data_IF_593681381213
#
_entry.id   IF_593681381213
#
_cell.length_a   1.000
_cell.length_b   1.000
_cell.length_c   1.000
_cell.angle_alpha   90.00
_cell.angle_beta   90.00
_cell.angle_gamma   90.00
#
_symmetry.space_group_name_H-M   'P 1'
#
loop_
_entity.id
_entity.type
_entity.pdbx_description
1 polymer ?
#
# COMPACT_ATOMS: atom_id res chain seq x y z
N UNK A 1 24.77 8.31 -27.76
CA UNK A 1 23.05 8.42 -27.74
C UNK A 1 23.25 9.61 -28.36
N UNK A 2 23.12 9.68 -29.39
CA UNK A 2 22.75 11.63 -29.62
C UNK A 2 21.87 12.68 -28.85
N UNK A 3 22.18 13.85 -28.39
CA UNK A 3 21.25 14.26 -27.52
C UNK A 3 20.01 13.97 -28.02
N UNK A 4 19.02 14.54 -27.10
CA UNK A 4 17.49 14.75 -27.47
C UNK A 4 17.45 16.04 -28.22
N UNK A 5 17.07 16.64 -29.17
CA UNK A 5 16.95 17.04 -29.71
C UNK A 5 15.83 18.28 -29.24
N UNK A 6 15.17 19.03 -28.72
CA UNK A 6 14.75 19.94 -28.58
C UNK A 6 13.30 19.86 -28.78
N UNK A 7 12.03 19.67 -28.30
CA UNK A 7 10.89 19.29 -29.06
C UNK A 7 10.45 20.61 -30.20
N UNK A 8 10.52 21.97 -29.60
CA UNK A 8 10.34 23.26 -29.70
C UNK A 8 11.11 23.07 -31.51
N UNK A 9 12.64 23.03 -31.14
CA UNK A 9 13.30 22.87 -32.71
C UNK A 9 12.70 21.92 -33.73
N UNK A 10 12.07 21.09 -33.48
CA UNK A 10 11.55 19.53 -34.30
C UNK A 10 10.67 20.67 -34.79
N UNK A 11 9.44 21.16 -34.30
CA UNK A 11 8.17 21.96 -34.45
C UNK A 11 8.95 22.68 -35.87
N UNK A 12 9.73 23.64 -35.44
CA UNK A 12 10.38 24.85 -36.31
C UNK A 12 10.94 24.43 -37.76
N UNK A 13 11.32 22.84 -37.58
CA UNK A 13 12.22 22.37 -38.85
C UNK A 13 10.80 21.88 -39.45
N UNK A 14 9.51 21.38 -39.19
CA UNK A 14 8.19 21.24 -39.86
C UNK A 14 7.92 21.93 -40.51
N UNK A 15 7.58 23.54 -39.44
CA UNK A 15 6.88 24.19 -39.98
C UNK A 15 7.99 25.28 -41.45
N UNK A 16 9.56 24.96 -41.07
CA UNK A 16 10.09 24.98 -42.19
C UNK A 16 10.21 24.81 -43.52
N UNK A 17 9.91 23.26 -43.86
CA UNK A 17 9.84 22.72 -44.72
C UNK A 17 8.62 22.71 -45.57
N UNK A 18 7.42 22.43 -44.20
CA UNK A 18 6.02 22.63 -45.31
C UNK A 18 5.19 23.73 -45.22
N UNK A 19 5.85 24.93 -44.54
CA UNK A 19 4.63 26.09 -44.60
C UNK A 19 5.42 26.92 -45.17
N UNK A 20 7.05 26.77 -45.07
CA UNK A 20 8.09 28.04 -45.60
C UNK A 20 8.69 27.45 -46.88
N UNK A 21 8.69 26.14 -47.54
CA UNK A 21 9.67 25.61 -48.60
C UNK A 21 10.85 26.42 -48.33
N UNK A 22 11.59 25.89 -47.04
CA UNK A 22 12.72 26.39 -46.92
C UNK A 22 13.57 25.10 -47.58
N UNK A 23 14.33 25.40 -48.43
CA UNK A 23 15.63 24.26 -48.49
C UNK A 23 16.29 23.52 -47.56
N UNK A 24 16.65 22.19 -47.09
CA UNK A 24 17.22 21.29 -46.30
C UNK A 24 18.84 21.39 -45.89
N UNK A 25 19.62 22.59 -46.58
CA UNK A 25 21.01 23.03 -46.57
C UNK A 25 20.24 23.93 -45.82
N UNK A 26 19.43 24.68 -46.16
CA UNK A 26 19.43 26.20 -45.21
C UNK A 26 18.60 25.84 -43.67
N UNK A 27 17.61 24.68 -43.94
CA UNK A 27 17.08 24.45 -42.59
C UNK A 27 18.56 23.35 -41.34
N UNK A 28 19.46 23.18 -42.38
CA UNK A 28 20.64 22.54 -41.82
C UNK A 28 21.16 23.83 -40.46
N UNK A 29 21.92 24.52 -41.72
CA UNK A 29 22.41 25.78 -41.17
C UNK A 29 21.66 26.73 -39.75
N UNK A 30 20.36 26.85 -39.67
CA UNK A 30 19.08 27.54 -39.54
C UNK A 30 19.46 26.60 -38.06
N UNK A 31 19.34 25.80 -37.91
CA UNK A 31 18.59 24.38 -36.95
C UNK A 31 20.05 24.02 -36.15
N UNK A 32 21.21 24.08 -37.04
CA UNK A 32 22.77 23.61 -36.27
C UNK A 32 21.98 21.87 -36.23
N UNK A 33 21.60 21.27 -36.67
CA UNK A 33 21.36 19.79 -36.44
C UNK A 33 21.90 19.00 -38.15
N UNK A 34 22.54 18.24 -38.09
CA UNK A 34 22.75 17.32 -38.89
C UNK A 34 21.71 16.86 -39.58
N UNK A 35 21.98 16.75 -41.12
CA UNK A 35 21.34 16.44 -42.19
C UNK A 35 20.22 15.04 -41.74
N UNK A 36 20.93 14.58 -41.59
CA UNK A 36 20.42 13.17 -41.48
C UNK A 36 19.42 13.12 -39.98
N UNK A 37 19.28 14.03 -39.49
CA UNK A 37 18.52 14.14 -38.08
C UNK A 37 17.18 15.00 -38.83
N UNK A 38 17.40 16.14 -39.44
CA UNK A 38 16.68 17.11 -40.56
C UNK A 38 15.42 15.89 -41.15
N UNK A 39 16.31 14.85 -41.89
CA UNK A 39 15.67 13.75 -42.71
C UNK A 39 14.57 13.25 -41.76
N UNK A 40 15.68 12.54 -40.91
CA UNK A 40 14.98 11.44 -39.85
C UNK A 40 13.68 12.19 -39.00
N UNK A 41 13.63 13.59 -38.90
CA UNK A 41 12.10 14.39 -38.19
C UNK A 41 11.46 14.63 -39.23
N UNK A 42 11.47 14.46 -40.12
CA UNK A 42 10.59 14.81 -41.57
C UNK A 42 10.06 13.80 -41.98
N UNK A 43 10.76 12.48 -41.85
CA UNK A 43 10.20 11.26 -42.54
C UNK A 43 8.96 11.01 -41.05
N UNK A 44 9.57 11.22 -40.11
CA UNK A 44 8.42 10.55 -38.90
C UNK A 44 7.52 11.55 -39.27
N UNK A 45 7.67 12.81 -39.14
CA UNK A 45 6.13 13.39 -39.93
C UNK A 45 5.43 12.95 -40.54
N UNK A 46 6.04 12.86 -41.44
CA UNK A 46 5.14 12.12 -42.83
C UNK A 46 4.45 11.10 -42.54
N UNK A 47 5.24 9.84 -41.80
CA UNK A 47 4.95 8.24 -41.52
C UNK A 47 3.62 8.92 -40.34
N UNK A 48 3.64 9.63 -39.60
CA UNK A 48 2.71 9.55 -38.43
C UNK A 48 1.91 10.83 -38.34
N UNK A 49 2.50 11.83 -39.05
CA UNK A 49 2.22 12.93 -38.46
C UNK A 49 2.43 13.60 -37.11
N UNK A 50 3.09 13.33 -36.37
CA UNK A 50 3.53 13.76 -35.36
C UNK A 50 4.64 13.69 -34.45
N UNK A 51 5.46 14.63 -34.11
CA UNK A 51 6.79 15.24 -33.55
C UNK A 51 7.69 13.45 -33.22
N UNK A 52 6.70 12.51 -32.61
CA UNK A 52 7.01 11.52 -32.26
C UNK A 52 6.93 10.14 -32.91
N UNK A 53 7.69 9.17 -32.94
CA UNK A 53 6.74 7.72 -33.41
C UNK A 53 5.85 7.10 -32.72
N UNK A 54 4.87 6.77 -32.68
CA UNK A 54 4.17 6.63 -32.14
C UNK A 54 4.04 5.08 -31.42
N UNK A 55 4.39 4.45 -32.48
CA UNK A 55 5.38 2.79 -32.69
C UNK A 55 6.38 2.73 -31.57
N UNK A 56 7.48 3.83 -31.17
CA UNK A 56 8.14 3.81 -30.50
C UNK A 56 7.43 3.77 -29.08
N UNK A 57 7.37 2.88 -28.75
CA UNK A 57 6.94 2.74 -26.69
C UNK A 57 8.51 2.37 -26.47
N UNK A 58 8.84 2.46 -25.47
CA UNK A 58 9.95 2.32 -24.62
C UNK A 58 9.56 0.97 -24.37
N UNK A 59 10.39 -0.20 -25.13
CA UNK A 59 10.95 -1.43 -25.11
C UNK A 59 11.78 -1.54 -23.34
N UNK A 60 10.81 -1.41 -22.41
CA UNK A 60 11.33 -1.85 -21.10
C UNK A 60 12.01 -3.23 -20.89
N UNK A 61 12.50 -3.58 -20.09
CA UNK A 61 13.66 -5.15 -19.51
C UNK A 61 11.89 -5.77 -19.51
N UNK A 62 12.06 -7.24 -20.31
CA UNK A 62 11.56 -7.79 -19.99
C UNK A 62 10.82 -8.43 -18.38
N UNK A 63 9.46 -7.92 -18.18
CA UNK A 63 9.35 -8.55 -16.96
C UNK A 63 9.39 -9.96 -16.50
N UNK A 64 9.43 -10.29 -15.20
CA UNK A 64 9.92 -11.61 -14.53
C UNK A 64 8.53 -12.38 -14.53
N UNK A 65 7.34 -11.45 -14.62
CA UNK A 65 6.02 -12.16 -14.20
C UNK A 65 5.46 -11.52 -15.30
N UNK A 66 5.00 -12.57 -16.44
CA UNK A 66 3.94 -12.08 -17.34
C UNK A 66 2.17 -12.32 -16.78
N UNK A 67 1.47 -11.43 -17.88
CA UNK A 67 0.29 -11.52 -17.42
C UNK A 67 -0.76 -12.17 -16.97
N UNK A 68 -0.44 -13.78 -17.43
CA UNK A 68 -0.96 -15.33 -16.92
C UNK A 68 -0.51 -15.35 -15.30
N UNK A 69 0.60 -14.84 -15.28
CA UNK A 69 1.10 -15.26 -13.58
C UNK A 69 0.17 -13.95 -12.73
N UNK A 70 -0.01 -13.16 -13.13
CA UNK A 70 -0.82 -11.66 -12.63
C UNK A 70 -2.01 -12.48 -12.13
N UNK A 71 -2.85 -12.85 -13.30
CA UNK A 71 -4.02 -13.35 -13.12
C UNK A 71 -3.94 -14.73 -11.88
N UNK A 72 -3.08 -15.47 -11.79
CA UNK A 72 -2.88 -16.81 -11.33
C UNK A 72 -2.31 -15.89 -9.47
N UNK A 73 -2.01 -15.05 -9.15
CA UNK A 73 -1.63 -14.00 -7.88
C UNK A 73 -2.67 -13.56 -7.43
N UNK A 74 -3.50 -13.20 -8.31
CA UNK A 74 -4.82 -12.59 -8.02
C UNK A 74 -5.89 -14.01 -7.50
N UNK A 75 -6.15 -14.80 -8.34
CA UNK A 75 -6.34 -15.93 -8.09
C UNK A 75 -6.46 -16.48 -6.94
N UNK A 76 -5.15 -16.82 -6.70
CA UNK A 76 -4.32 -16.73 -5.15
C UNK A 76 -4.93 -16.60 -3.84
N UNK A 77 -5.09 -15.22 -3.68
CA UNK A 77 -5.37 -13.71 -2.82
C UNK A 77 -6.49 -14.15 -2.91
N UNK A 78 -7.72 -14.08 -4.12
CA UNK A 78 -8.92 -14.06 -3.68
C UNK A 78 -9.81 -15.14 -3.05
N UNK A 79 -8.44 -16.60 -3.18
CA UNK A 79 -9.25 -17.89 -2.31
C UNK A 79 -8.58 -17.60 -0.98
N UNK A 80 -7.48 -17.27 0.02
CA UNK A 80 -6.89 -16.87 0.69
C UNK A 80 -6.35 -15.37 1.12
N UNK A 81 -7.11 -14.43 1.43
CA UNK A 81 -6.24 -13.06 1.70
C UNK A 81 -5.38 -13.01 2.53
N UNK A 82 -5.20 -13.99 3.52
CA UNK A 82 -4.71 -14.67 4.07
C UNK A 82 -2.90 -14.57 4.31
N UNK A 83 -2.40 -14.86 2.83
CA UNK A 83 -1.50 -15.73 2.48
C UNK A 83 -0.12 -14.37 2.74
N UNK A 84 0.87 -15.25 3.12
CA UNK A 84 2.26 -14.51 3.17
C UNK A 84 3.10 -14.12 1.55
N UNK A 85 4.04 -13.72 1.60
CA UNK A 85 4.46 -12.97 0.36
C UNK A 85 5.46 -14.46 0.02
N UNK A 86 6.33 -15.07 1.07
CA UNK A 86 7.06 -15.94 0.79
C UNK A 86 5.95 -17.17 0.68
N UNK A 87 4.69 -17.88 1.09
CA UNK A 87 3.81 -18.53 0.76
C UNK A 87 3.18 -18.34 -0.59
N UNK A 88 3.08 -17.23 -0.83
CA UNK A 88 2.64 -16.62 -2.80
C UNK A 88 4.18 -17.54 -3.91
N UNK A 89 5.26 -16.79 -3.29
CA UNK A 89 6.67 -17.14 -3.74
C UNK A 89 6.65 -18.93 -4.33
N UNK A 90 6.48 -19.60 -3.09
CA UNK A 90 6.03 -20.65 -2.79
C UNK A 90 5.31 -21.51 -4.38
N UNK A 91 4.18 -21.18 -3.98
CA UNK A 91 2.83 -20.96 -4.58
C UNK A 91 3.45 -20.96 -5.88
N UNK A 92 4.06 -20.32 -6.64
CA UNK A 92 4.40 -19.74 -8.17
C UNK A 92 5.54 -20.81 -8.77
N UNK A 93 6.70 -20.86 -7.12
CA UNK A 93 7.52 -22.38 -7.50
C UNK A 93 7.17 -23.28 -8.02
N UNK A 94 6.14 -23.90 -7.09
CA UNK A 94 5.66 -25.50 -7.58
C UNK A 94 4.59 -24.79 -8.61
N UNK A 95 3.85 -24.29 -9.16
CA UNK A 95 2.29 -24.14 -9.72
C UNK A 95 3.31 -23.88 -11.53
N UNK A 96 4.10 -22.89 -11.44
CA UNK A 96 4.04 -22.23 -12.49
C UNK A 96 5.94 -22.12 -12.42
N UNK A 97 7.08 -22.95 -11.96
CA UNK A 97 8.32 -23.00 -12.17
C UNK A 97 9.23 -21.32 -12.28
N UNK A 98 8.41 -20.52 -11.57
CA UNK A 98 8.95 -19.16 -11.52
C UNK A 98 9.69 -18.59 -10.21
N UNK A 99 10.74 -18.63 -10.41
CA UNK A 99 11.35 -17.98 -9.06
C UNK A 99 11.25 -16.70 -8.99
N UNK A 100 10.74 -16.05 -8.00
CA UNK A 100 10.67 -14.62 -8.15
C UNK A 100 11.17 -13.68 -6.49
N UNK A 101 11.79 -12.69 -6.52
CA UNK A 101 11.93 -12.85 -5.09
C UNK A 101 10.77 -11.51 -4.67
N UNK A 102 11.17 -11.58 -3.48
CA UNK A 102 9.91 -11.45 -2.55
C UNK A 102 9.84 -9.76 -3.15
N UNK A 103 10.83 -8.97 -2.54
CA UNK A 103 10.73 -7.76 -3.30
C UNK A 103 9.95 -7.36 -4.64
N UNK A 104 10.04 -8.45 -5.73
CA UNK A 104 9.21 -8.53 -6.78
C UNK A 104 7.78 -8.53 -7.05
N UNK A 105 7.43 -9.49 -5.88
CA UNK A 105 6.20 -9.63 -5.22
C UNK A 105 5.22 -8.16 -4.88
N UNK A 106 5.90 -8.08 -3.94
CA UNK A 106 5.69 -6.79 -3.17
C UNK A 106 5.66 -5.52 -4.38
N UNK A 107 6.53 -5.23 -5.35
CA UNK A 107 6.42 -4.24 -6.37
C UNK A 107 4.96 -4.33 -7.06
N UNK A 108 5.06 -5.93 -7.45
CA UNK A 108 3.93 -6.16 -8.43
C UNK A 108 2.25 -6.12 -8.09
N UNK A 109 2.41 -6.53 -6.29
CA UNK A 109 1.10 -6.29 -5.62
C UNK A 109 0.89 -4.60 -5.26
N UNK A 110 1.71 -3.80 -5.47
CA UNK A 110 1.40 -2.57 -5.05
C UNK A 110 1.03 -1.92 -6.64
N UNK A 111 1.45 -2.59 -7.92
CA UNK A 111 1.40 -2.22 -9.17
C UNK A 111 -0.08 -2.57 -9.16
N UNK A 112 -0.41 -3.83 -9.12
CA UNK A 112 -1.88 -4.27 -8.88
C UNK A 112 -2.88 -3.37 -7.73
N UNK A 113 -2.64 -2.72 -7.07
CA UNK A 113 -3.21 -1.51 -6.18
C UNK A 113 -3.96 -2.43 -5.25
N UNK A 114 -3.74 -4.02 -4.68
CA UNK A 114 -3.33 -4.29 -3.69
C UNK A 114 -2.42 -3.90 -2.51
N UNK A 115 -3.14 -3.44 -1.71
CA UNK A 115 -2.08 -2.36 -0.56
C UNK A 115 -2.57 -2.48 0.53
N UNK A 116 -3.36 -3.74 1.27
CA UNK A 116 -3.22 -4.00 2.84
C UNK A 116 -4.24 -5.29 2.77
N UNK A 117 -3.40 -6.28 3.60
CA UNK A 117 -3.93 -7.69 3.98
C UNK A 117 -5.53 -7.14 4.77
N UNK A 118 -6.48 -7.43 4.13
CA UNK A 118 -8.32 -7.20 5.10
C UNK A 118 -7.85 -8.95 5.51
N UNK A 119 -7.48 -8.99 6.91
CA UNK A 119 -8.22 -9.94 7.89
C UNK A 119 -9.11 -9.29 8.69
N UNK A 120 -10.12 -9.70 8.27
CA UNK A 120 -11.24 -9.99 8.76
C UNK A 120 -11.56 -11.65 9.62
N UNK A 121 -10.56 -11.32 10.29
CA UNK A 121 -10.54 -12.36 11.24
C UNK A 121 -11.62 -12.82 12.39
N UNK A 122 -12.70 -12.77 11.92
CA UNK A 122 -13.83 -13.37 12.99
C UNK A 122 -13.12 -14.68 13.81
N UNK A 123 -13.35 -14.36 15.18
CA UNK A 123 -13.03 -15.19 16.07
C UNK A 123 -13.41 -16.79 16.32
N UNK A 124 -13.24 -17.60 16.06
CA UNK A 124 -13.70 -18.77 15.73
C UNK A 124 -14.85 -19.16 16.57
N UNK A 125 -14.53 -18.73 18.29
CA UNK A 125 -14.95 -18.58 19.37
C UNK A 125 -16.80 -18.05 19.98
N UNK A 126 -16.88 -17.05 18.06
CA UNK A 126 -18.06 -16.01 18.06
C UNK A 126 -18.94 -16.41 17.78
N UNK A 127 -19.80 -16.49 19.16
CA UNK A 127 -21.57 -16.99 18.62
C UNK A 127 -22.21 -15.82 18.59
N UNK A 128 -23.03 -15.19 17.46
CA UNK A 128 -23.78 -13.86 17.13
C UNK A 128 -24.86 -14.41 18.08
N UNK A 129 -25.59 -15.20 18.41
CA UNK A 129 -26.60 -15.74 19.31
C UNK A 129 -26.33 -14.99 20.68
N UNK A 130 -24.84 -15.41 21.37
CA UNK A 130 -24.38 -15.26 22.50
C UNK A 130 -24.02 -13.73 22.63
N UNK A 131 -23.84 -12.86 21.13
CA UNK A 131 -23.67 -11.72 21.36
C UNK A 131 -24.88 -10.64 21.36
N UNK A 132 -25.83 -11.41 20.65
CA UNK A 132 -27.21 -10.83 20.70
C UNK A 132 -27.76 -10.64 22.48
N UNK A 133 -27.88 -11.42 23.16
CA UNK A 133 -28.72 -12.03 24.61
C UNK A 133 -27.44 -11.07 24.99
N UNK A 134 -26.41 -11.31 24.90
CA UNK A 134 -25.08 -10.59 26.50
C UNK A 134 -25.65 -9.02 25.87
N UNK A 135 -25.57 -8.27 24.86
CA UNK A 135 -25.67 -6.65 24.11
C UNK A 135 -27.17 -6.29 25.03
N UNK A 136 -28.40 -7.52 24.91
CA UNK A 136 -29.61 -7.01 25.63
C UNK A 136 -29.57 -7.53 27.05
N UNK A 137 -28.69 -7.71 27.60
CA UNK A 137 -28.53 -7.59 29.26
C UNK A 137 -28.05 -6.93 29.93
N UNK A 138 -26.88 -6.33 28.47
CA UNK A 138 -25.71 -5.53 29.16
C UNK A 138 -26.87 -4.03 29.04
N UNK A 139 -27.52 -3.43 27.63
CA UNK A 139 -28.05 -2.41 27.77
C UNK A 139 -29.88 -2.30 28.98
N UNK A 140 -29.09 -2.95 29.54
CA UNK A 140 -30.15 -2.42 31.28
C UNK A 140 -29.03 -1.38 32.18
N UNK A 141 -27.69 -1.21 31.82
CA UNK A 141 -27.12 -0.77 32.48
C UNK A 141 -26.61 0.98 31.98
N UNK A 142 -26.49 1.25 32.52
CA UNK A 142 -25.90 2.96 31.92
C UNK A 142 -24.77 2.75 32.06
N UNK A 143 -24.16 4.23 31.30
CA UNK A 143 -22.82 4.29 30.84
C UNK A 143 -21.78 4.30 31.97
N UNK A 144 -22.34 4.87 33.14
CA UNK A 144 -21.45 5.15 34.32
C UNK A 144 -21.59 3.95 35.49
N UNK A 145 -22.25 2.93 34.78
CA UNK A 145 -22.56 2.14 35.67
C UNK A 145 -21.19 0.70 35.24
N UNK A 146 -20.86 0.76 33.95
CA UNK A 146 -20.18 -0.20 33.27
C UNK A 146 -18.12 0.39 33.20
N UNK A 147 -17.89 -0.91 33.72
CA UNK A 147 -16.30 -0.59 34.23
C UNK A 147 -15.62 -1.67 33.65
N UNK A 148 -14.75 -1.86 32.31
CA UNK A 148 -13.79 -2.59 31.60
C UNK A 148 -12.54 -3.02 32.44
N UNK A 149 -12.42 -4.10 32.37
CA UNK A 149 -10.85 -4.92 33.14
C UNK A 149 -10.51 -5.65 31.72
N UNK A 150 -9.70 -5.23 30.93
CA UNK A 150 -8.70 -6.14 30.11
C UNK A 150 -7.27 -6.23 30.76
N UNK A 151 -6.84 -7.32 29.92
CA UNK A 151 -5.81 -7.54 30.42
C UNK A 151 -4.36 -7.59 28.54
N UNK A 152 -3.74 -6.42 29.02
CA UNK A 152 -2.92 -6.11 27.83
C UNK A 152 -1.73 -7.17 28.22
N UNK A 153 -1.00 -7.66 27.31
CA UNK A 153 0.17 -8.11 27.32
C UNK A 153 1.19 -7.17 26.55
N UNK A 154 2.07 -6.17 27.19
CA UNK A 154 2.90 -5.47 26.70
C UNK A 154 4.27 -6.28 26.64
N UNK A 155 4.53 -6.90 25.41
CA UNK A 155 5.98 -7.00 25.28
C UNK A 155 7.00 -6.27 25.11
N UNK A 156 7.93 -6.06 25.68
CA UNK A 156 9.20 -4.72 25.37
C UNK A 156 10.17 -5.64 24.71
N UNK A 157 10.70 -5.08 23.87
CA UNK A 157 12.05 -5.79 23.22
C UNK A 157 12.74 -5.40 24.23
N UNK A 158 13.28 -6.84 24.91
CA UNK A 158 14.94 -6.77 25.94
C UNK A 158 14.37 -7.07 27.23
N UNK A 159 14.50 -8.48 27.55
CA UNK A 159 14.46 -8.68 29.18
C UNK A 159 13.58 -9.50 29.65
N UNK A 160 13.54 -10.70 29.72
CA UNK A 160 13.24 -11.97 30.58
C UNK A 160 11.98 -11.23 31.86
N UNK A 161 11.50 -10.55 31.40
CA UNK A 161 10.44 -10.34 32.34
C UNK A 161 8.80 -9.92 31.76
N UNK A 162 7.94 -10.59 31.79
CA UNK A 162 6.28 -10.55 31.37
C UNK A 162 5.99 -9.73 32.67
N UNK A 163 5.88 -8.71 32.45
CA UNK A 163 4.86 -7.87 33.62
C UNK A 163 3.04 -7.23 32.47
N UNK A 164 2.15 -8.51 33.42
CA UNK A 164 0.51 -8.04 33.29
C UNK A 164 0.50 -6.47 33.75
N UNK A 165 -0.07 -6.14 32.51
CA UNK A 165 -0.36 -4.64 33.25
C UNK A 165 -1.76 -4.67 32.93
N UNK A 166 -2.53 -4.45 33.83
CA UNK A 166 -4.16 -4.43 34.15
C UNK A 166 -4.62 -3.02 34.14
N UNK A 167 -4.96 -2.52 32.77
CA UNK A 167 -5.98 -1.33 32.41
C UNK A 167 -7.31 -1.64 32.93
N UNK A 168 -7.51 -0.48 33.49
CA UNK A 168 -8.58 -0.08 33.92
C UNK A 168 -9.28 1.11 33.44
N UNK A 169 -10.56 0.61 32.51
CA UNK A 169 -11.24 2.03 31.79
C UNK A 169 -12.36 2.71 32.59
N UNK A 170 -12.38 3.44 32.52
CA UNK A 170 -13.31 4.22 33.68
C UNK A 170 -14.60 4.78 32.21
N UNK A 171 -15.70 4.24 31.80
CA UNK A 171 -16.81 4.87 30.65
C UNK A 171 -16.76 5.32 29.20
N UNK A 172 -17.21 5.51 28.76
CA UNK A 172 -17.21 5.85 27.32
C UNK A 172 -17.05 7.52 27.34
N UNK A 173 -16.75 8.67 27.29
CA UNK A 173 -15.65 9.62 26.90
C UNK A 173 -15.93 9.05 25.18
N UNK A 174 -16.77 8.89 24.75
CA UNK A 174 -16.55 8.68 23.04
C UNK A 174 -16.95 10.46 22.45
N UNK A 175 -15.77 10.74 22.07
CA UNK A 175 -15.17 11.90 21.57
C UNK A 175 -15.58 12.20 20.25
N UNK A 176 -17.15 12.87 20.13
CA UNK A 176 -17.72 13.30 18.96
C UNK A 176 -17.06 14.35 18.49
N UNK A 177 -15.93 14.36 17.49
CA UNK A 177 -16.05 15.38 16.66
C UNK A 177 -16.97 16.64 16.37
N UNK A 178 -17.17 17.71 17.59
CA UNK A 178 -17.75 18.72 17.01
C UNK A 178 -16.88 20.15 16.76
N UNK A 179 -16.30 20.84 15.75
CA UNK A 179 -15.33 21.32 15.38
C UNK A 179 -16.28 22.95 16.61
N UNK A 180 -15.30 23.36 17.65
CA UNK A 180 -15.21 24.23 18.62
C UNK A 180 -14.16 24.43 19.53
N UNK A 181 -13.51 25.49 19.06
CA UNK A 181 -12.67 25.42 20.13
C UNK A 181 -13.09 25.91 21.59
N UNK A 182 -12.76 25.07 22.73
CA UNK A 182 -12.21 25.47 23.94
C UNK A 182 -11.02 24.62 24.44
N UNK A 183 -9.80 25.43 24.98
CA UNK A 183 -9.41 24.68 25.66
C UNK A 183 -9.55 24.96 27.09
N UNK A 184 -9.85 23.52 27.77
CA UNK A 184 -9.61 23.40 29.12
C UNK A 184 -9.66 22.37 29.36
N UNK A 185 -8.16 21.96 29.80
CA UNK A 185 -7.46 20.59 30.98
C UNK A 185 -8.29 19.95 31.34
N UNK A 186 -8.75 18.80 30.92
CA UNK A 186 -8.78 17.68 32.16
C UNK A 186 -8.10 16.69 31.59
N UNK A 187 -7.23 16.24 32.11
CA UNK A 187 -6.20 15.49 31.95
C UNK A 187 -7.13 13.61 32.22
N UNK A 188 -6.96 12.88 31.30
CA UNK A 188 -7.49 11.31 31.84
C UNK A 188 -6.28 10.68 32.41
N UNK A 189 -6.23 10.74 33.85
CA UNK A 189 -5.57 9.78 34.71
C UNK A 189 -5.71 8.56 34.77
N UNK A 190 -4.92 7.87 33.78
CA UNK A 190 -4.49 6.20 33.29
C UNK A 190 -3.90 6.19 34.75
N UNK A 191 -4.68 5.33 35.79
CA UNK A 191 -3.33 5.01 36.63
C UNK A 191 -3.15 3.45 36.62
N UNK A 192 -1.76 3.55 36.25
CA UNK A 192 -0.91 2.17 36.38
C UNK A 192 -0.80 2.00 38.14
N UNK A 193 -1.59 0.70 38.51
CA UNK A 193 -1.37 0.18 39.57
C UNK A 193 -0.49 -0.91 39.36
N UNK A 194 0.96 -0.59 40.17
CA UNK A 194 1.80 -1.50 40.47
C UNK A 194 1.69 -2.79 40.74
N UNK A 195 1.08 -3.53 41.20
CA UNK A 195 0.96 -5.04 41.80
C UNK A 195 2.56 -5.59 41.54
N UNK A 196 2.74 -5.65 42.84
CA UNK A 196 4.42 -6.31 43.37
C UNK A 196 3.36 -7.74 43.73
N UNK A 197 3.96 -8.91 43.26
CA UNK A 197 3.43 -10.24 43.36
C UNK A 197 4.69 -10.73 44.27
N UNK A 198 3.66 -10.97 45.50
CA UNK A 198 4.49 -11.32 46.26
C UNK A 198 3.68 -12.71 46.87
N UNK A 199 4.73 -13.69 46.51
CA UNK A 199 4.36 -15.35 46.54
C UNK A 199 3.79 -15.16 47.94
N UNK A 200 2.51 -15.73 48.01
CA UNK A 200 2.06 -16.53 49.29
C UNK A 200 1.05 -18.13 48.59
N UNK A 201 1.81 -19.15 49.36
CA UNK A 201 1.87 -20.32 49.63
C UNK A 201 0.65 -21.14 49.99
N UNK A 202 -0.20 -22.02 49.63
CA UNK A 202 -0.79 -23.15 50.35
C UNK A 202 -1.92 -22.61 51.63
N UNK A 203 -3.28 -22.24 51.43
CA UNK A 203 -3.90 -23.22 52.32
C UNK A 203 -4.93 -23.52 51.33
N UNK A 204 -5.37 -25.23 51.31
CA UNK A 204 -6.25 -25.92 51.38
C UNK A 204 -7.18 -26.10 52.21
N UNK A 205 -8.52 -25.33 52.26
CA UNK A 205 -9.45 -26.16 52.73
C UNK A 205 -10.52 -26.81 52.04
N UNK A 206 -10.65 -28.52 52.30
CA UNK A 206 -11.81 -29.26 52.25
C UNK A 206 -13.21 -28.71 53.21
#
# INVERSE_FOLDING_TARGET
MPAATSTQLRERVIVWYHEMHIPIDEIVTLSGLSRATVYNILQIYNNHGSLHNPLNLPSGRHRNLEAGDLTYIQGLLSANPTMFLDEIQDHLAETRNIEVSIATLSRTLRNLAITHKSVAKEALERDELLRATWQGEISRYSEDQLVFLDEAILMRDGGDGHQLAKLVCYGPHFCEGRSGLSMLSRQVRCHCLEGRHTDADEELFT
#
